data_IF_778825384626
#
_entry.id   IF_778825384626
#
_cell.length_a   1.000
_cell.length_b   1.000
_cell.length_c   1.000
_cell.angle_alpha   90.00
_cell.angle_beta   90.00
_cell.angle_gamma   90.00
#
_symmetry.space_group_name_H-M   'P 1'
#
loop_
_entity.id
_entity.type
_entity.pdbx_description
1 polymer ?
#
# COMPACT_ATOMS: atom_id res chain seq x y z
N UNK A 1 18.92 4.76 -11.70
CA UNK A 1 18.68 5.99 -12.06
C UNK A 1 16.96 6.45 -11.48
N UNK A 2 17.01 7.26 -11.59
CA UNK A 2 15.24 7.72 -10.75
C UNK A 2 14.55 7.84 -12.08
N UNK A 3 13.47 7.13 -11.93
CA UNK A 3 12.53 6.64 -13.01
C UNK A 3 11.52 8.54 -12.67
N UNK A 4 11.72 9.57 -13.96
CA UNK A 4 11.16 10.61 -13.86
C UNK A 4 9.96 10.46 -13.77
N UNK A 5 8.75 10.78 -12.79
CA UNK A 5 7.55 11.18 -12.22
C UNK A 5 6.81 12.15 -13.30
N UNK A 6 5.68 11.52 -14.20
CA UNK A 6 5.28 12.24 -14.93
C UNK A 6 4.54 13.26 -14.22
N UNK A 7 4.80 14.73 -14.53
CA UNK A 7 4.33 16.21 -14.19
C UNK A 7 3.42 15.82 -15.68
N UNK A 8 2.37 16.59 -15.20
CA UNK A 8 1.08 17.10 -16.73
C UNK A 8 0.96 18.65 -15.83
N UNK A 9 0.73 19.38 -17.02
CA UNK A 9 -0.03 20.80 -16.81
C UNK A 9 -1.10 20.66 -17.07
N UNK A 10 -2.22 20.68 -15.36
CA UNK A 10 -3.74 20.91 -15.65
C UNK A 10 -3.94 22.44 -15.87
N UNK A 11 -4.87 22.42 -16.94
CA UNK A 11 -5.43 24.09 -17.18
C UNK A 11 -6.40 24.59 -15.78
N UNK A 12 -6.64 25.30 -14.96
CA UNK A 12 -6.98 25.85 -13.98
C UNK A 12 -8.35 26.75 -15.06
N UNK A 13 -9.23 26.99 -13.74
CA UNK A 13 -10.24 28.12 -14.45
C UNK A 13 -10.02 29.27 -14.34
N UNK A 14 -8.98 29.31 -13.96
CA UNK A 14 -8.47 31.31 -14.48
C UNK A 14 -7.12 30.82 -14.85
N UNK A 15 -7.65 30.07 -16.08
CA UNK A 15 -6.31 30.07 -16.96
C UNK A 15 -5.09 29.85 -17.34
N UNK A 16 -4.53 29.45 -15.89
CA UNK A 16 -3.32 29.07 -15.13
C UNK A 16 -2.99 27.61 -15.52
N UNK A 17 -1.72 27.67 -15.55
CA UNK A 17 -1.14 25.92 -15.93
C UNK A 17 -0.76 25.45 -14.64
N UNK A 18 -1.16 24.14 -13.74
CA UNK A 18 -0.87 23.97 -12.86
C UNK A 18 -0.01 22.35 -12.96
N UNK A 19 1.36 22.30 -12.49
CA UNK A 19 2.11 21.36 -12.68
C UNK A 19 1.58 20.12 -11.42
N UNK A 20 0.91 19.61 -12.37
CA UNK A 20 0.32 18.21 -10.93
C UNK A 20 1.05 16.65 -11.44
N UNK A 21 1.33 16.32 -10.41
CA UNK A 21 1.96 14.83 -10.11
C UNK A 21 0.69 14.19 -10.65
N UNK A 22 0.25 13.47 -11.95
CA UNK A 22 -0.57 12.49 -12.17
C UNK A 22 -0.27 11.51 -11.38
N UNK A 23 -1.06 10.92 -10.17
CA UNK A 23 -1.10 9.89 -9.91
C UNK A 23 -1.52 8.57 -10.84
N UNK A 24 -1.32 7.45 -10.50
CA UNK A 24 -1.53 6.47 -11.20
C UNK A 24 -3.24 6.15 -11.06
N UNK A 25 -4.81 5.67 -11.46
CA UNK A 25 -5.59 5.43 -11.51
C UNK A 25 -6.45 4.86 -10.00
N UNK A 26 -6.65 5.52 -9.52
CA UNK A 26 -6.80 5.08 -7.49
C UNK A 26 -8.19 4.06 -7.75
N UNK A 27 -8.46 3.48 -8.70
CA UNK A 27 -9.55 2.77 -8.44
C UNK A 27 -9.78 1.86 -10.15
N UNK A 28 -9.98 0.91 -10.40
CA UNK A 28 -10.38 0.27 -11.54
C UNK A 28 -11.46 0.84 -12.33
N UNK A 29 -12.64 1.40 -11.73
CA UNK A 29 -13.84 2.29 -12.46
C UNK A 29 -12.65 3.33 -13.57
N UNK A 30 -11.99 3.89 -12.90
CA UNK A 30 -11.30 5.21 -13.21
C UNK A 30 -10.25 4.52 -14.44
N UNK A 31 -9.25 3.41 -13.62
CA UNK A 31 -8.44 2.52 -14.74
C UNK A 31 -9.26 2.20 -15.84
N UNK A 32 -10.29 1.28 -15.87
CA UNK A 32 -11.03 1.22 -17.22
C UNK A 32 -11.95 2.20 -18.03
N UNK A 33 -12.14 3.57 -17.63
CA UNK A 33 -12.12 4.74 -18.20
C UNK A 33 -10.90 5.20 -19.19
N UNK A 34 -9.78 5.13 -18.83
CA UNK A 34 -8.27 5.39 -19.05
C UNK A 34 -7.77 4.54 -20.21
N UNK A 35 -8.41 3.20 -19.93
CA UNK A 35 -7.57 1.83 -20.82
C UNK A 35 -9.32 2.12 -21.89
N UNK A 36 -10.03 2.74 -21.82
CA UNK A 36 -11.21 2.82 -23.17
C UNK A 36 -10.69 3.83 -23.83
N UNK A 37 -10.02 4.52 -23.60
CA UNK A 37 -9.46 5.86 -24.58
C UNK A 37 -8.17 4.91 -25.35
N UNK A 38 -7.24 4.48 -24.69
CA UNK A 38 -6.56 3.75 -25.09
C UNK A 38 -6.45 2.80 -25.92
N UNK A 39 -8.02 1.77 -25.79
CA UNK A 39 -8.43 1.08 -26.74
C UNK A 39 -8.97 1.54 -28.25
N UNK A 40 -9.84 2.61 -28.02
CA UNK A 40 -10.01 3.19 -28.91
C UNK A 40 -9.20 3.85 -29.63
N UNK A 41 -7.72 4.19 -29.30
CA UNK A 41 -7.05 4.69 -29.99
C UNK A 41 -6.48 3.84 -30.88
N UNK A 42 -6.21 2.66 -30.36
CA UNK A 42 -5.53 1.44 -31.09
C UNK A 42 -6.05 0.76 -31.75
N UNK A 43 -7.61 0.66 -31.61
CA UNK A 43 -8.74 0.51 -32.67
C UNK A 43 -8.43 1.33 -34.24
N UNK A 44 -8.32 2.45 -33.64
CA UNK A 44 -8.61 3.73 -34.87
C UNK A 44 -6.78 3.45 -35.55
N UNK A 45 -5.94 3.11 -35.03
CA UNK A 45 -4.81 2.52 -35.66
C UNK A 45 -4.66 1.50 -35.84
N UNK A 46 -5.98 0.83 -36.19
CA UNK A 46 -5.55 -0.32 -37.14
C UNK A 46 -4.90 -1.56 -36.21
N UNK A 47 -4.28 -0.96 -35.03
CA UNK A 47 -3.27 -2.11 -34.34
C UNK A 47 -3.73 -3.53 -33.92
N UNK A 48 -5.04 -3.28 -33.25
CA UNK A 48 -5.57 -4.36 -32.64
C UNK A 48 -6.90 -3.94 -33.23
N UNK A 49 -7.19 -5.56 -32.47
CA UNK A 49 -9.13 -6.10 -32.39
C UNK A 49 -10.00 -5.79 -31.54
N UNK A 50 -10.98 -5.15 -31.55
CA UNK A 50 -11.94 -4.72 -30.67
C UNK A 50 -11.71 -5.77 -29.25
N UNK A 51 -12.32 -7.34 -29.72
CA UNK A 51 -12.04 -8.77 -28.93
C UNK A 51 -10.95 -8.63 -28.22
N UNK A 52 -10.13 -8.10 -28.75
CA UNK A 52 -8.83 -8.56 -28.55
C UNK A 52 -8.34 -7.76 -26.99
N UNK A 53 -8.64 -6.46 -27.21
CA UNK A 53 -8.53 -5.33 -26.30
C UNK A 53 -9.42 -6.24 -25.26
N UNK A 54 -10.71 -6.42 -25.63
CA UNK A 54 -11.65 -6.73 -24.39
C UNK A 54 -11.16 -8.10 -23.86
N UNK A 55 -10.54 -8.92 -24.08
CA UNK A 55 -9.92 -10.28 -23.61
C UNK A 55 -8.67 -9.37 -22.42
N UNK A 56 -7.83 -8.58 -22.73
CA UNK A 56 -7.02 -7.75 -22.04
C UNK A 56 -7.38 -6.90 -20.85
N UNK A 57 -8.70 -6.55 -21.21
CA UNK A 57 -9.28 -6.13 -20.17
C UNK A 57 -9.97 -6.47 -18.97
N UNK A 58 -10.74 -7.53 -19.89
CA UNK A 58 -11.38 -8.50 -18.39
C UNK A 58 -10.05 -9.19 -17.67
N UNK A 59 -9.06 -9.59 -18.28
CA UNK A 59 -7.79 -10.08 -17.58
C UNK A 59 -7.65 -9.40 -16.27
N UNK A 60 -7.64 -7.92 -16.81
CA UNK A 60 -7.06 -7.45 -14.96
C UNK A 60 -8.32 -7.00 -14.26
N UNK A 61 -9.51 -7.06 -15.05
CA UNK A 61 -10.86 -6.70 -14.20
C UNK A 61 -10.88 -7.98 -13.44
N UNK A 62 -10.27 -9.18 -13.96
CA UNK A 62 -10.51 -10.42 -13.35
C UNK A 62 -9.83 -10.69 -11.42
N UNK A 63 -8.20 -9.98 -12.43
CA UNK A 63 -7.14 -9.99 -11.18
C UNK A 63 -7.80 -8.93 -10.16
N UNK A 64 -7.82 -7.75 -10.30
CA UNK A 64 -8.96 -7.14 -9.51
C UNK A 64 -9.82 -7.47 -9.11
N UNK A 65 -11.21 -8.37 -9.29
CA UNK A 65 -11.68 -8.62 -8.38
C UNK A 65 -11.72 -9.91 -7.67
N UNK A 66 -10.09 -11.05 -7.86
CA UNK A 66 -9.84 -11.57 -7.23
C UNK A 66 -9.18 -11.58 -5.65
N UNK A 67 -8.26 -10.52 -5.57
CA UNK A 67 -7.77 -9.75 -4.61
C UNK A 67 -8.73 -8.73 -3.72
N UNK A 68 -8.28 -8.37 -2.23
CA UNK A 68 -9.01 -7.16 -1.54
C UNK A 68 -9.04 -6.14 -2.37
N UNK A 69 -9.59 -5.22 -1.73
CA UNK A 69 -9.59 -3.86 -2.69
C UNK A 69 -7.99 -3.08 -2.37
N UNK A 70 -7.31 -3.61 -1.18
CA UNK A 70 -6.26 -2.80 -1.08
C UNK A 70 -4.98 -3.54 -1.87
N UNK A 71 -5.08 -3.86 -2.44
CA UNK A 71 -4.45 -5.12 -3.78
C UNK A 71 -4.27 -4.35 -4.94
N UNK A 72 -5.31 -2.89 -5.06
CA UNK A 72 -5.06 -2.66 -6.50
C UNK A 72 -4.30 -2.49 -6.95
N UNK A 73 -3.49 -1.20 -6.24
CA UNK A 73 -2.20 -0.87 -6.71
C UNK A 73 -1.10 -1.76 -7.61
N UNK A 74 -1.20 -2.77 -7.10
CA UNK A 74 -0.57 -4.04 -7.16
C UNK A 74 -1.11 -4.41 -8.64
N UNK A 75 -1.78 -4.94 -9.00
CA UNK A 75 -2.46 -5.02 -9.94
C UNK A 75 -2.13 -3.95 -10.80
N UNK A 76 -2.29 -2.32 -10.48
CA UNK A 76 -2.02 -1.67 -11.56
C UNK A 76 -0.58 -1.29 -12.15
N UNK A 77 0.45 -1.47 -11.07
CA UNK A 77 1.65 -1.63 -11.00
C UNK A 77 2.12 -3.01 -12.36
N UNK A 78 1.73 -4.02 -11.97
CA UNK A 78 1.94 -5.57 -13.19
C UNK A 78 0.95 -4.81 -14.46
N UNK A 79 0.51 -4.37 -14.61
CA UNK A 79 -0.20 -3.85 -15.94
C UNK A 79 0.23 -2.77 -16.36
N UNK A 80 0.80 -1.65 -15.51
CA UNK A 80 1.88 -0.70 -16.45
C UNK A 80 3.17 -1.33 -16.45
N UNK A 81 3.51 -2.09 -16.05
CA UNK A 81 4.71 -3.36 -16.51
C UNK A 81 4.59 -3.71 -17.59
N UNK A 82 3.76 -4.44 -17.82
CA UNK A 82 2.90 -5.66 -18.75
C UNK A 82 3.24 -4.80 -20.11
N UNK A 83 2.30 -3.39 -20.25
CA UNK A 83 2.14 -2.65 -21.09
C UNK A 83 3.25 -1.88 -21.73
N UNK A 84 4.46 -1.42 -20.87
CA UNK A 84 5.42 -0.68 -20.46
C UNK A 84 6.70 -1.50 -20.88
N UNK A 85 6.49 -2.10 -20.52
CA UNK A 85 7.92 -3.36 -20.63
C UNK A 85 8.38 -4.21 -21.33
N UNK A 86 6.94 -5.12 -21.03
CA UNK A 86 6.81 -6.91 -21.16
C UNK A 86 5.97 -6.77 -22.42
N UNK A 87 5.60 -6.12 -23.29
CA UNK A 87 4.71 -6.15 -24.40
C UNK A 87 5.75 -5.91 -25.32
N UNK A 88 7.07 -4.89 -24.86
CA UNK A 88 8.10 -4.50 -26.04
C UNK A 88 8.93 -5.78 -26.57
N UNK A 89 9.23 -6.77 -24.88
CA UNK A 89 9.98 -7.80 -25.51
C UNK A 89 8.87 -9.21 -25.98
N UNK A 90 7.72 -9.45 -26.20
CA UNK A 90 6.89 -10.26 -26.63
C UNK A 90 6.53 -9.59 -27.99
N UNK A 91 6.64 -8.61 -28.25
CA UNK A 91 6.50 -8.34 -29.73
C UNK A 91 7.89 -8.30 -30.47
N UNK A 92 8.98 -8.52 -29.80
CA UNK A 92 10.14 -8.81 -30.55
C UNK A 92 10.23 -10.29 -30.85
N UNK A 93 9.64 -11.34 -29.74
CA UNK A 93 9.72 -12.70 -30.22
C UNK A 93 8.48 -13.06 -31.44
N UNK A 94 7.27 -12.24 -31.40
CA UNK A 94 6.52 -12.11 -32.51
C UNK A 94 6.95 -12.56 -33.76
N UNK A 95 7.65 -10.97 -33.96
CA UNK A 95 8.39 -10.65 -34.92
C UNK A 95 9.66 -11.79 -35.30
N UNK A 96 10.28 -12.32 -34.74
CA UNK A 96 11.20 -13.55 -35.05
C UNK A 96 10.71 -14.66 -35.24
N UNK A 97 9.31 -15.24 -34.89
CA UNK A 97 8.88 -16.22 -35.11
C UNK A 97 8.11 -15.73 -36.58
N UNK A 98 7.33 -14.81 -36.89
CA UNK A 98 7.20 -14.43 -37.69
C UNK A 98 8.28 -14.63 -39.05
N UNK A 99 9.53 -14.31 -38.95
CA UNK A 99 10.48 -14.17 -39.55
C UNK A 99 10.93 -15.65 -39.85
N UNK A 100 11.16 -16.79 -38.87
CA UNK A 100 11.27 -18.19 -38.83
C UNK A 100 10.56 -18.74 -39.63
N UNK A 101 8.56 -18.28 -39.68
CA UNK A 101 8.08 -18.99 -40.52
C UNK A 101 7.90 -18.44 -41.80
N UNK A 102 8.40 -17.52 -42.41
CA UNK A 102 9.05 -17.11 -43.51
C UNK A 102 10.03 -17.47 -44.26
N UNK A 103 10.99 -18.24 -43.85
CA UNK A 103 11.77 -18.51 -43.83
C UNK A 103 11.61 -20.52 -44.11
N UNK A 104 10.80 -20.81 -43.45
CA UNK A 104 10.25 -21.95 -43.49
C UNK A 104 8.92 -22.30 -44.94
N UNK A 105 8.41 -21.01 -45.38
CA UNK A 105 7.26 -20.86 -46.20
C UNK A 105 6.38 -21.46 -45.83
N UNK A 106 6.27 -21.13 -44.40
CA UNK A 106 5.41 -21.38 -43.57
C UNK A 106 3.97 -20.07 -43.61
N UNK A 107 3.01 -20.39 -43.03
CA UNK A 107 1.93 -19.30 -43.49
C UNK A 107 2.60 -18.76 -42.00
N UNK A 108 2.31 -17.33 -41.44
CA UNK A 108 2.20 -17.63 -40.08
C UNK A 108 0.99 -18.15 -39.12
N UNK A 109 1.01 -19.01 -38.24
CA UNK A 109 -0.33 -18.91 -37.41
C UNK A 109 -1.03 -17.58 -36.87
N UNK A 110 -0.98 -16.29 -37.35
CA UNK A 110 -1.06 -15.56 -36.94
C UNK A 110 -0.94 -14.40 -37.90
N UNK A 111 -1.72 -13.06 -37.53
CA UNK A 111 -1.85 -11.69 -38.99
C UNK A 111 -0.88 -11.03 -38.72
N UNK A 112 0.61 -11.42 -39.48
CA UNK A 112 1.58 -10.06 -39.72
C UNK A 112 1.34 -9.03 -39.90
N UNK A 113 0.31 -8.06 -39.66
CA UNK A 113 -0.27 -6.98 -40.43
C UNK A 113 -0.94 -6.42 -38.63
N UNK A 114 -1.35 -7.03 -38.03
CA UNK A 114 -1.86 -7.03 -36.73
C UNK A 114 -1.37 -7.48 -35.60
N UNK A 115 0.60 -7.16 -35.36
CA UNK A 115 1.28 -8.28 -34.64
C UNK A 115 0.63 -7.79 -33.19
N UNK A 116 0.20 -6.54 -32.70
CA UNK A 116 0.01 -6.69 -31.35
C UNK A 116 -1.47 -7.48 -31.24
N UNK A 117 -2.11 -7.94 -31.79
CA UNK A 117 -3.34 -9.03 -31.17
C UNK A 117 -2.12 -10.06 -30.49
N UNK A 118 -1.43 -10.84 -31.96
CA UNK A 118 -0.55 -11.90 -30.80
C UNK A 118 -0.04 -11.36 -29.72
N UNK A 119 0.87 -10.03 -29.52
CA UNK A 119 1.12 -9.55 -28.07
C UNK A 119 0.56 -9.46 -26.97
N UNK A 120 -0.94 -9.17 -27.18
CA UNK A 120 -1.84 -9.31 -26.34
C UNK A 120 -1.95 -11.11 -25.62
N UNK A 121 -2.41 -11.76 -26.37
CA UNK A 121 -2.72 -13.12 -26.71
C UNK A 121 -1.74 -14.03 -25.34
N UNK A 122 -0.56 -13.71 -26.43
CA UNK A 122 0.95 -14.11 -25.01
C UNK A 122 0.67 -13.32 -24.02
N UNK A 123 0.34 -12.34 -23.97
CA UNK A 123 1.01 -11.52 -22.56
C UNK A 123 -0.49 -12.26 -21.33
N UNK A 124 -1.76 -12.19 -21.95
CA UNK A 124 -2.98 -13.12 -21.46
C UNK A 124 -2.26 -14.17 -20.57
N UNK A 125 -1.37 -14.74 -21.85
CA UNK A 125 -1.33 -16.40 -21.06
C UNK A 125 0.07 -16.48 -20.64
N UNK A 126 0.98 -15.50 -20.24
CA UNK A 126 2.64 -15.59 -19.83
C UNK A 126 2.00 -15.37 -17.84
N UNK A 127 1.83 -16.91 -17.68
CA UNK A 127 1.34 -17.25 -16.24
C UNK A 127 2.86 -17.03 -15.66
N UNK A 128 3.99 -17.06 -15.93
CA UNK A 128 5.28 -16.64 -15.38
C UNK A 128 5.60 -15.19 -15.21
N UNK A 129 5.24 -14.45 -16.19
CA UNK A 129 5.13 -12.85 -15.75
C UNK A 129 3.87 -12.38 -14.63
N UNK A 130 2.86 -12.91 -14.48
CA UNK A 130 1.97 -12.69 -14.21
C UNK A 130 2.03 -12.98 -12.27
N UNK A 131 2.69 -14.17 -12.51
CA UNK A 131 2.78 -15.09 -11.27
C UNK A 131 3.82 -14.20 -10.24
N UNK A 132 4.93 -13.67 -11.25
CA UNK A 132 6.37 -12.93 -10.41
C UNK A 132 5.76 -11.58 -9.96
N UNK A 133 4.93 -10.67 -11.27
CA UNK A 133 4.59 -9.45 -10.74
C UNK A 133 3.27 -8.60 -10.42
N UNK A 134 2.34 -10.09 -10.39
CA UNK A 134 1.02 -9.86 -9.68
C UNK A 134 0.85 -10.85 -8.31
N UNK A 135 0.45 -11.84 -8.79
CA UNK A 135 -0.28 -13.15 -7.70
C UNK A 135 1.19 -12.99 -6.46
N UNK A 136 2.03 -13.42 -6.92
CA UNK A 136 3.13 -13.63 -5.61
C UNK A 136 2.77 -12.52 -4.81
N UNK A 137 3.11 -10.59 -5.32
CA UNK A 137 2.99 -9.71 -4.22
C UNK A 137 1.71 -9.76 -3.60
N UNK A 138 0.96 -9.97 -4.54
CA UNK A 138 -1.04 -9.76 -4.05
C UNK A 138 -1.04 -10.92 -2.61
N UNK A 139 -0.52 -12.09 -3.18
CA UNK A 139 -0.97 -12.48 -2.13
C UNK A 139 -0.41 -12.85 -0.91
N UNK A 140 1.50 -12.07 -0.91
CA UNK A 140 2.26 -11.43 0.46
C UNK A 140 1.28 -10.58 1.34
N UNK A 141 0.76 -9.46 0.24
CA UNK A 141 0.03 -8.51 0.69
C UNK A 141 -1.36 -9.24 1.53
N UNK A 142 -1.94 -9.59 0.77
CA UNK A 142 -3.19 -10.44 0.99
C UNK A 142 -3.33 -11.59 2.11
N UNK A 143 -2.27 -11.98 2.71
CA UNK A 143 -1.84 -12.80 3.76
C UNK A 143 -1.53 -11.87 5.17
N UNK A 144 -0.65 -10.52 4.58
CA UNK A 144 -0.44 -9.79 5.85
C UNK A 144 0.94 -10.41 6.13
N UNK A 145 1.71 -10.82 4.84
CA UNK A 145 3.25 -10.81 5.14
C UNK A 145 4.28 -10.18 4.88
N UNK A 146 3.47 -9.50 4.24
CA UNK A 146 4.55 -7.87 3.59
C UNK A 146 3.61 -6.74 3.68
N UNK A 147 3.96 -5.70 3.37
CA UNK A 147 3.09 -4.25 3.29
C UNK A 147 3.08 -4.13 2.24
N UNK A 148 1.75 -3.42 1.63
CA UNK A 148 1.51 -2.69 0.72
C UNK A 148 2.73 -1.78 -0.15
N UNK A 149 3.29 -1.11 0.70
CA UNK A 149 4.63 -0.43 0.50
C UNK A 149 6.30 -1.10 0.41
N UNK A 150 5.67 -2.42 0.75
CA UNK A 150 7.16 -2.96 0.15
C UNK A 150 6.73 -4.08 -1.40
N UNK A 151 6.13 -4.11 -1.31
CA UNK A 151 5.66 -4.51 -2.54
C UNK A 151 5.67 -3.69 -4.09
N UNK A 152 5.29 -2.54 -3.79
CA UNK A 152 4.94 -1.27 -4.57
C UNK A 152 6.13 -0.97 -5.28
N UNK A 153 6.82 -1.13 -6.40
CA UNK A 153 7.63 -0.21 -7.29
C UNK A 153 7.58 1.54 -7.00
N UNK A 154 8.72 2.30 -7.72
CA UNK A 154 8.47 3.29 -7.60
C UNK A 154 7.66 3.89 -9.12
N UNK A 155 7.33 2.80 -9.35
CA UNK A 155 6.56 2.74 -11.05
C UNK A 155 5.30 3.14 -10.91
N UNK A 156 4.94 3.19 -9.60
CA UNK A 156 3.35 3.45 -9.33
C UNK A 156 2.64 4.89 -8.22
N UNK A 157 3.20 6.18 -9.01
CA UNK A 157 3.09 7.15 -7.96
C UNK A 157 1.46 7.13 -7.45
N UNK A 158 1.39 6.58 -6.19
CA UNK A 158 0.25 6.84 -5.35
C UNK A 158 -0.23 8.71 -5.29
N UNK A 159 -1.46 8.81 -5.79
CA UNK A 159 -2.05 9.88 -5.52
C UNK A 159 -2.28 10.19 -3.89
N UNK A 160 -2.05 10.72 -3.18
CA UNK A 160 -2.08 11.10 -1.94
C UNK A 160 -3.44 12.01 -2.07
N UNK A 161 -4.50 11.35 -1.96
CA UNK A 161 -5.40 11.71 -2.12
C UNK A 161 -5.78 12.73 -0.64
N UNK A 162 -5.36 13.46 -0.88
CA UNK A 162 -5.86 15.01 0.43
C UNK A 162 -7.40 14.41 0.26
N UNK A 163 -7.71 14.09 1.74
CA UNK A 163 -9.29 14.01 2.44
C UNK A 163 -9.43 15.98 1.87
N UNK A 164 -10.64 15.68 1.26
CA UNK A 164 -10.86 17.18 0.72
C UNK A 164 -11.47 17.80 1.98
N UNK A 165 -10.83 18.82 2.66
CA UNK A 165 -11.45 19.99 3.48
C UNK A 165 -11.65 21.34 3.00
N UNK A 166 -13.20 21.73 2.85
CA UNK A 166 -13.62 22.70 2.23
C UNK A 166 -12.79 23.79 2.32
N UNK A 167 -12.68 24.91 1.34
CA UNK A 167 -12.54 26.13 1.47
C UNK A 167 -13.11 27.15 2.46
N UNK A 168 -12.77 27.65 3.50
CA UNK A 168 -12.85 29.17 4.22
C UNK A 168 -11.71 29.86 4.08
N UNK A 169 -12.00 30.97 3.26
CA UNK A 169 -11.48 31.71 3.37
C UNK A 169 -11.02 32.34 4.55
N UNK A 170 -9.42 33.03 4.39
CA UNK A 170 -9.03 34.29 5.40
C UNK A 170 -7.71 33.83 5.79
N UNK A 171 -6.85 35.11 5.56
CA UNK A 171 -5.82 35.50 6.21
C UNK A 171 -4.24 34.24 5.62
N UNK A 172 -3.36 34.59 6.40
CA UNK A 172 -2.13 35.66 5.84
C UNK A 172 -0.56 35.21 5.96
N UNK A 173 0.09 36.01 5.30
CA UNK A 173 0.97 35.58 4.90
C UNK A 173 1.96 35.35 6.63
N UNK A 174 2.88 34.17 6.54
CA UNK A 174 3.61 34.15 7.74
C UNK A 174 4.60 33.44 7.25
N UNK A 175 5.96 34.01 6.97
CA UNK A 175 7.47 33.42 7.03
C UNK A 175 7.85 32.34 7.34
N UNK A 176 8.82 32.01 6.53
CA UNK A 176 9.84 30.64 6.53
C UNK A 176 10.52 30.95 8.04
N UNK A 177 10.28 29.55 8.49
CA UNK A 177 10.70 29.18 9.72
C UNK A 177 10.48 27.56 9.51
N UNK A 178 11.63 26.76 8.86
CA UNK A 178 11.80 25.68 8.65
C UNK A 178 11.96 25.36 9.86
N UNK A 179 11.16 24.26 10.98
CA UNK A 179 12.32 23.58 11.84
C UNK A 179 12.50 22.25 11.40
N UNK A 180 13.71 21.58 11.71
CA UNK A 180 14.13 20.35 11.54
C UNK A 180 12.90 19.15 12.28
N UNK A 181 12.59 18.54 11.29
CA UNK A 181 12.21 17.12 11.74
C UNK A 181 13.03 16.38 12.89
N UNK A 182 12.39 16.00 13.97
CA UNK A 182 12.51 15.11 15.23
C UNK A 182 13.62 13.99 14.52
N UNK A 183 14.71 13.70 15.55
CA UNK A 183 15.38 12.72 14.79
C UNK A 183 14.44 11.09 15.32
N UNK A 184 14.52 10.24 14.21
CA UNK A 184 13.62 9.29 14.06
C UNK A 184 14.87 8.13 15.24
N UNK A 185 14.50 7.66 16.42
CA UNK A 185 14.94 6.62 16.69
C UNK A 185 14.08 5.42 16.13
N UNK A 186 15.39 4.18 15.75
CA UNK A 186 15.03 2.92 15.05
C UNK A 186 13.90 2.38 16.07
N UNK A 187 13.47 1.08 14.84
CA UNK A 187 12.75 0.11 15.98
C UNK A 187 13.55 -0.97 16.87
N UNK A 188 13.28 -0.23 18.02
CA UNK A 188 14.22 -1.44 19.38
C UNK A 188 13.03 -2.22 19.06
N UNK A 189 12.80 -3.75 18.86
CA UNK A 189 11.92 -4.63 19.42
C UNK A 189 12.32 -4.98 21.15
N UNK A 190 11.34 -4.02 21.55
CA UNK A 190 10.83 -4.12 23.08
C UNK A 190 9.92 -5.03 23.41
N UNK A 191 10.40 -6.04 24.06
CA UNK A 191 9.41 -7.10 24.82
C UNK A 191 7.66 -5.98 25.16
N UNK A 192 6.36 -6.24 24.88
CA UNK A 192 5.31 -6.14 25.10
C UNK A 192 5.20 -5.55 26.55
N UNK A 193 5.87 -5.44 27.09
CA UNK A 193 5.80 -5.51 28.86
C UNK A 193 4.88 -3.50 29.27
N UNK A 194 4.03 -3.68 29.67
CA UNK A 194 3.66 -2.28 30.20
C UNK A 194 4.32 -2.27 31.01
N UNK A 195 4.81 -0.87 30.86
CA UNK A 195 5.17 0.58 32.24
C UNK A 195 4.54 0.77 33.23
N UNK A 196 4.41 0.06 33.82
CA UNK A 196 3.15 0.11 34.84
C UNK A 196 3.94 1.04 36.25
N UNK A 197 3.90 2.32 36.77
CA UNK A 197 4.25 2.87 37.84
C UNK A 197 3.32 3.41 38.81
N UNK A 198 3.10 2.43 40.40
CA UNK A 198 2.36 3.07 41.29
C UNK A 198 0.60 2.61 40.96
N UNK A 199 0.68 1.55 39.74
CA UNK A 199 -0.67 1.17 39.30
C UNK A 199 -1.28 1.96 38.00
N UNK A 200 -0.24 2.79 37.45
CA UNK A 200 -0.65 3.99 36.09
C UNK A 200 0.63 3.46 35.29
N UNK A 201 0.23 3.29 34.17
CA UNK A 201 0.83 3.35 32.92
C UNK A 201 2.06 4.60 32.96
N UNK A 202 3.16 4.54 32.83
CA UNK A 202 4.13 5.15 32.29
C UNK A 202 3.94 6.08 30.88
N UNK A 203 4.24 4.59 30.03
CA UNK A 203 4.04 4.69 28.68
C UNK A 203 3.07 4.08 27.93
N UNK A 204 2.38 4.38 26.54
CA UNK A 204 1.90 3.78 25.72
C UNK A 204 2.55 2.34 24.87
N UNK A 205 1.40 1.87 24.04
CA UNK A 205 1.68 0.60 23.87
C UNK A 205 2.96 0.15 22.67
N UNK A 206 3.27 1.54 22.56
CA UNK A 206 4.57 2.11 21.25
C UNK A 206 5.66 2.90 22.16
N UNK A 207 5.84 2.55 23.14
CA UNK A 207 6.98 3.14 23.63
C UNK A 207 7.01 4.26 24.30
N UNK A 208 5.81 5.33 23.99
CA UNK A 208 6.09 6.88 24.66
C UNK A 208 5.36 7.25 25.48
N UNK A 209 6.30 8.19 26.50
CA UNK A 209 5.63 8.67 27.78
C UNK A 209 4.70 9.38 27.52
N UNK A 210 3.74 8.98 28.47
CA UNK A 210 2.56 9.53 28.59
C UNK A 210 2.83 11.32 29.70
N UNK A 211 1.65 12.47 28.76
CA UNK A 211 1.63 13.71 29.63
C UNK A 211 1.39 13.63 30.89
N UNK A 212 1.90 13.61 32.02
CA UNK A 212 1.44 14.22 32.98
C UNK A 212 0.26 15.45 33.23
N UNK A 213 0.90 15.83 33.02
CA UNK A 213 -0.34 17.57 32.82
C UNK A 213 -1.36 16.93 32.32
N UNK A 214 -1.49 16.25 30.97
CA UNK A 214 -2.80 16.38 30.54
C UNK A 214 -3.57 15.02 31.83
N UNK A 215 -2.95 14.30 32.30
CA UNK A 215 -3.37 13.45 33.08
C UNK A 215 -3.63 14.42 34.06
N UNK A 216 -3.24 15.09 34.95
CA UNK A 216 -3.43 15.78 35.89
C UNK A 216 -4.72 16.79 35.84
N UNK A 217 -5.47 16.77 34.55
CA UNK A 217 -5.72 18.06 33.84
C UNK A 217 -4.96 19.90 33.72
N UNK A 218 -3.76 19.85 33.62
CA UNK A 218 -2.87 21.14 33.82
C UNK A 218 -2.88 21.17 32.02
N UNK A 219 -2.76 20.15 31.21
CA UNK A 219 -2.67 20.39 29.81
C UNK A 219 -3.33 20.86 28.92
N UNK A 220 -3.35 21.87 28.37
CA UNK A 220 -5.03 22.66 28.01
C UNK A 220 -5.11 21.79 26.24
N UNK A 221 -4.16 21.88 25.60
CA UNK A 221 -4.32 21.32 24.05
C UNK A 221 -2.99 20.63 23.80
N UNK A 222 -3.69 19.63 22.58
CA UNK A 222 -3.04 18.22 21.90
C UNK A 222 -3.31 18.21 20.26
N UNK A 223 -2.31 17.83 19.17
CA UNK A 223 -2.62 18.09 18.21
C UNK A 223 -2.33 16.24 17.52
N UNK A 224 -3.36 15.35 17.05
CA UNK A 224 -3.22 13.99 17.21
C UNK A 224 -2.67 13.32 18.28
N UNK A 225 -3.30 13.45 19.38
CA UNK A 225 -2.87 12.64 20.67
C UNK A 225 -1.49 13.18 21.51
N UNK A 226 -1.21 14.03 20.80
CA UNK A 226 0.49 14.52 21.15
C UNK A 226 0.44 15.81 21.54
N UNK A 227 1.36 15.73 23.16
CA UNK A 227 1.24 17.17 23.79
C UNK A 227 1.73 18.63 23.19
N UNK A 228 1.50 19.59 22.96
CA UNK A 228 1.82 20.82 22.55
C UNK A 228 2.87 21.29 23.46
N UNK A 229 2.95 21.26 24.62
CA UNK A 229 4.00 21.82 25.39
C UNK A 229 5.41 21.05 25.42
N UNK A 230 5.16 19.49 25.34
CA UNK A 230 6.07 18.24 25.73
C UNK A 230 5.91 17.25 23.95
N UNK A 231 6.44 17.89 23.19
CA UNK A 231 6.27 17.24 21.91
C UNK A 231 6.82 15.80 22.10
N UNK A 232 7.15 14.86 22.69
CA UNK A 232 7.88 14.18 23.25
C UNK A 232 6.72 12.84 24.05
N UNK A 233 5.72 13.36 24.56
CA UNK A 233 4.76 13.14 25.57
C UNK A 233 3.28 13.21 24.80
N UNK A 234 2.82 12.02 25.18
CA UNK A 234 1.17 11.79 24.31
C UNK A 234 0.14 12.04 25.61
N UNK A 235 -0.77 12.34 25.14
CA UNK A 235 -2.20 12.83 25.91
C UNK A 235 -3.08 11.72 25.58
N UNK A 236 -2.36 10.55 26.60
CA UNK A 236 -3.65 9.37 26.70
C UNK A 236 -3.53 9.23 28.25
N UNK A 237 -4.53 8.72 28.70
CA UNK A 237 -4.71 7.85 30.54
C UNK A 237 -4.41 7.26 30.90
N UNK A 238 -3.60 7.39 31.99
CA UNK A 238 -2.72 6.80 32.45
C UNK A 238 -3.60 5.95 33.06
N UNK A 239 -4.75 5.39 33.03
CA UNK A 239 -4.83 4.30 33.72
C UNK A 239 -5.49 3.20 32.51
N UNK A 240 -6.01 3.79 31.84
CA UNK A 240 -6.77 2.91 30.59
C UNK A 240 -6.19 3.23 29.02
N UNK A 241 -5.10 4.05 29.06
CA UNK A 241 -4.68 4.45 27.45
C UNK A 241 -5.48 4.92 26.55
N UNK A 242 -6.88 5.62 27.20
CA UNK A 242 -7.39 6.18 25.95
C UNK A 242 -7.13 7.52 25.58
N UNK A 243 -7.44 8.21 24.78
CA UNK A 243 -7.19 9.47 24.19
C UNK A 243 -8.44 10.24 24.89
N UNK A 244 -9.85 10.00 24.92
CA UNK A 244 -10.80 10.79 25.08
C UNK A 244 -10.84 11.58 26.57
N UNK A 245 -10.16 10.71 27.02
CA UNK A 245 -10.06 11.53 28.66
C UNK A 245 -8.74 11.46 29.33
N UNK A 246 -8.40 11.91 30.63
CA UNK A 246 -7.34 12.13 31.19
C UNK A 246 -7.45 11.42 32.51
N UNK A 247 -6.98 11.31 33.25
CA UNK A 247 -6.58 9.88 34.32
C UNK A 247 -7.44 10.65 35.73
N UNK A 248 -7.70 12.06 35.58
CA UNK A 248 -8.56 12.69 36.55
C UNK A 248 -9.97 12.01 36.47
N UNK A 249 -9.95 12.13 35.25
CA UNK A 249 -11.87 12.08 34.56
C UNK A 249 -12.06 10.87 34.11
N UNK A 250 -11.26 9.46 34.73
CA UNK A 250 -11.45 8.06 34.38
C UNK A 250 -12.21 7.13 35.58
N UNK A 251 -13.23 7.15 35.01
CA UNK A 251 -13.76 5.91 35.67
C UNK A 251 -13.35 4.38 36.16
N UNK A 252 -12.55 4.61 34.78
CA UNK A 252 -11.92 2.67 35.21
C UNK A 252 -10.81 2.80 36.85
N UNK A 253 -10.34 1.29 37.28
CA UNK A 253 -9.27 0.95 38.30
C UNK A 253 -8.25 1.58 37.50
N UNK A 254 -7.13 1.21 38.61
CA UNK A 254 -5.09 1.58 38.38
C UNK A 254 -5.47 0.36 37.19
N UNK A 255 -4.34 1.00 36.39
CA UNK A 255 -3.95 -0.61 35.39
C UNK A 255 -3.40 -1.74 36.43
N UNK A 256 -3.76 -2.84 35.57
CA UNK A 256 -3.58 -4.28 36.33
C UNK A 256 -2.24 -4.36 36.93
N UNK A 257 -1.45 -4.41 37.97
CA UNK A 257 -0.44 -4.48 38.51
C UNK A 257 -0.01 -5.60 38.01
N UNK A 258 0.49 -6.27 36.97
CA UNK A 258 1.17 -7.85 36.60
C UNK A 258 2.46 -8.06 38.04
N UNK A 259 1.54 -8.40 39.32
CA UNK A 259 2.60 -8.90 40.40
C UNK A 259 3.15 -10.28 39.53
N UNK A 260 4.42 -10.55 39.59
CA UNK A 260 4.83 -11.72 38.61
C UNK A 260 4.53 -12.86 39.83
N UNK A 261 4.00 -13.33 39.78
CA UNK A 261 3.28 -14.73 40.31
C UNK A 261 4.07 -15.39 39.60
N UNK A 262 5.87 -16.02 40.28
CA UNK A 262 6.56 -17.22 40.00
C UNK A 262 6.24 -18.17 40.65
N UNK A 263 5.12 -19.19 39.41
CA UNK A 263 4.28 -20.41 39.61
C UNK A 263 5.48 -21.36 40.59
N UNK A 264 5.71 -21.72 41.67
CA UNK A 264 6.35 -22.52 42.35
C UNK A 264 5.91 -23.92 41.57
N UNK A 265 6.89 -24.63 40.89
CA UNK A 265 7.08 -26.15 40.64
C UNK A 265 6.72 -27.02 41.83
N UNK A 266 5.29 -27.85 41.08
CA UNK A 266 5.37 -28.74 42.41
C UNK A 266 5.17 -29.98 41.73
N UNK A 267 6.30 -30.82 41.74
CA UNK A 267 6.21 -32.56 41.87
C UNK A 267 6.14 -33.43 40.83
N UNK A 268 7.16 -33.80 40.46
CA UNK A 268 6.92 -35.05 39.13
C UNK A 268 6.61 -36.09 40.22
N UNK A 269 5.39 -36.71 39.27
CA UNK A 269 5.90 -38.83 39.44
C UNK A 269 5.64 -39.10 38.09
N UNK A 270 6.81 -39.96 37.73
CA UNK A 270 6.74 -40.86 36.70
C UNK A 270 5.84 -42.23 37.18
N UNK A 271 4.97 -42.37 35.84
CA UNK A 271 5.41 -44.09 35.54
C UNK A 271 4.32 -44.47 34.47
N UNK A 272 4.93 -45.09 33.11
CA UNK A 272 3.93 -45.77 32.45
C UNK A 272 4.18 -45.96 31.03
N UNK A 273 5.74 -46.80 30.81
CA UNK A 273 5.66 -47.65 29.97
C UNK A 273 3.92 -48.20 29.48
N UNK A 274 3.60 -48.42 28.28
CA UNK A 274 2.53 -49.88 27.68
C UNK A 274 3.33 -49.34 25.95
N UNK A 275 3.48 -50.62 25.65
CA UNK A 275 3.85 -51.19 23.90
C UNK A 275 2.69 -51.41 23.58
N UNK A 276 2.20 -51.33 22.29
CA UNK A 276 1.55 -51.99 21.96
C UNK A 276 2.06 -52.58 20.21
N UNK A 277 2.77 -53.42 20.08
CA UNK A 277 2.70 -54.20 18.95
C UNK A 277 1.42 -54.75 18.96
N UNK A 278 1.04 -54.63 17.41
CA UNK A 278 1.05 -55.76 16.62
C UNK A 278 0.99 -54.97 15.16
#
# INVERSE_FOLDING_TARGET
MKKLKMGAMQLQGDGTWVKTEIAGPPTLDIWDKCFQVWATVLIMLLACTPARLENYRQHIVDYSRRYPPGCWYIVYQADNRCRGEHFSRLYRKVMVDIAKAEAKSEPPGFDKRAPWNEVLARAIDDSGFWSRELEQPALLVAANVSSLNDELGEDTAMGRHGSSAMARHGAQPKSDLRLPKPPRLGPQQQTRTHNVHDGAYVTNRSGYKLCEGFNSNQCPAHVNGWCTINRNEMHQCSKCLSQSHNASKCGQTPAPSKGVQKGQGKGGRGKGKKNYQY
#
